data_IF_601753190496
#
_entry.id   IF_601753190496
#
_cell.length_a   1.000
_cell.length_b   1.000
_cell.length_c   1.000
_cell.angle_alpha   90.00
_cell.angle_beta   90.00
_cell.angle_gamma   90.00
#
_symmetry.space_group_name_H-M   'P 1'
#
loop_
_entity.id
_entity.type
_entity.pdbx_description
1 polymer ?
#
# COMPACT_ATOMS: atom_id res chain seq x y z
N UNK A 1 6.78 5.97 57.04
CA UNK A 1 5.91 5.78 56.10
C UNK A 1 6.24 6.92 55.14
N UNK A 2 6.96 6.93 54.21
CA UNK A 2 7.28 7.81 53.06
C UNK A 2 6.31 7.94 52.24
N UNK A 3 5.58 9.36 52.32
CA UNK A 3 4.23 9.73 51.86
C UNK A 3 5.42 9.96 50.41
N UNK A 4 4.41 8.91 49.60
CA UNK A 4 4.62 8.92 48.11
C UNK A 4 3.30 9.52 47.62
N UNK A 5 3.54 10.65 47.01
CA UNK A 5 2.64 11.40 46.44
C UNK A 5 1.82 10.72 44.99
N UNK A 6 0.58 10.62 45.72
CA UNK A 6 -0.53 10.53 44.46
C UNK A 6 -0.20 11.14 43.27
N UNK A 7 0.26 11.81 43.07
CA UNK A 7 0.57 12.10 41.75
C UNK A 7 1.75 11.65 40.77
N UNK A 8 2.41 10.78 41.58
CA UNK A 8 3.09 9.86 40.78
C UNK A 8 2.20 8.42 39.86
N UNK A 9 1.38 8.15 40.54
CA UNK A 9 1.07 7.17 40.15
C UNK A 9 -0.18 6.95 39.06
N UNK A 10 -0.44 8.14 38.94
CA UNK A 10 -1.70 8.75 37.71
C UNK A 10 -1.09 8.69 36.23
N UNK A 11 -1.58 8.29 35.38
CA UNK A 11 -1.14 8.04 33.97
C UNK A 11 -0.96 9.45 33.57
N UNK A 12 0.41 9.64 32.59
CA UNK A 12 0.37 11.02 32.19
C UNK A 12 -0.37 11.12 30.56
N UNK A 13 -1.45 11.16 30.16
CA UNK A 13 -1.95 10.78 29.21
C UNK A 13 -1.10 11.54 27.89
N UNK A 14 -1.04 12.56 27.99
CA UNK A 14 -0.14 13.25 26.93
C UNK A 14 1.57 12.70 26.44
N UNK A 15 1.53 12.58 28.07
CA UNK A 15 2.93 11.93 27.74
C UNK A 15 3.56 10.98 26.96
N UNK A 16 2.06 9.94 27.17
CA UNK A 16 2.39 8.29 26.54
C UNK A 16 2.05 8.73 25.22
N UNK A 17 1.10 9.73 24.79
CA UNK A 17 0.63 9.97 23.29
C UNK A 17 1.93 10.54 22.74
N UNK A 18 2.53 11.62 23.34
CA UNK A 18 4.20 12.00 22.25
C UNK A 18 4.91 10.59 22.00
N UNK A 19 5.04 10.09 23.34
CA UNK A 19 5.92 9.00 23.46
C UNK A 19 5.28 8.11 22.32
N UNK A 20 4.40 7.69 22.35
CA UNK A 20 3.70 6.93 21.09
C UNK A 20 3.73 7.30 19.50
N UNK A 21 3.19 8.36 19.65
CA UNK A 21 3.36 8.87 18.47
C UNK A 21 5.45 9.21 17.87
N UNK A 22 6.36 9.45 18.87
CA UNK A 22 7.73 9.55 18.32
C UNK A 22 7.89 7.71 18.04
N UNK A 23 7.31 7.26 19.06
CA UNK A 23 7.50 5.79 18.79
C UNK A 23 7.19 5.21 16.88
N UNK A 24 6.10 5.26 16.90
CA UNK A 24 5.40 4.95 15.62
C UNK A 24 5.69 5.84 15.05
N UNK A 25 6.79 6.82 14.95
CA UNK A 25 7.21 7.81 13.61
C UNK A 25 8.24 6.63 13.33
N UNK A 26 9.35 6.35 14.23
CA UNK A 26 10.74 5.94 14.20
C UNK A 26 10.37 4.50 13.94
N UNK A 27 9.49 3.65 14.23
CA UNK A 27 8.70 2.09 13.77
C UNK A 27 8.73 2.47 12.46
N UNK A 28 7.51 3.48 11.86
CA UNK A 28 6.98 3.96 10.43
C UNK A 28 7.98 3.93 9.41
N UNK A 29 8.86 4.46 9.80
CA UNK A 29 10.11 4.79 8.84
C UNK A 29 11.12 3.71 8.90
N UNK A 30 11.34 2.57 10.15
CA UNK A 30 12.02 1.44 9.88
C UNK A 30 11.32 0.61 9.52
N UNK A 31 9.82 0.45 9.17
CA UNK A 31 9.01 -0.65 8.53
C UNK A 31 8.89 0.09 7.13
N UNK A 32 9.13 1.34 6.63
CA UNK A 32 9.56 1.42 5.19
C UNK A 32 10.62 1.19 4.72
N UNK A 33 11.58 1.22 5.41
CA UNK A 33 13.00 0.94 5.03
C UNK A 33 13.28 -0.57 4.86
N UNK A 34 12.47 -0.96 5.66
CA UNK A 34 12.67 -2.92 5.87
C UNK A 34 11.94 -3.49 4.47
N UNK A 35 10.44 -2.63 3.94
CA UNK A 35 9.85 -2.77 2.52
C UNK A 35 10.80 -2.59 1.71
N UNK A 36 11.19 -1.45 2.11
CA UNK A 36 12.36 -1.15 0.32
C UNK A 36 13.74 -1.70 0.25
N UNK A 37 13.98 -2.12 1.08
CA UNK A 37 14.89 -3.27 1.52
C UNK A 37 14.71 -4.54 0.83
N UNK A 38 13.52 -4.61 1.19
CA UNK A 38 13.21 -5.90 0.30
C UNK A 38 12.57 -5.83 -0.99
N UNK A 39 12.08 -4.50 -0.96
CA UNK A 39 11.57 -4.34 -2.83
C UNK A 39 13.12 -4.13 -3.53
N UNK A 40 14.38 -3.72 -2.80
CA UNK A 40 15.05 -3.66 -3.92
C UNK A 40 15.99 -4.95 -4.29
N UNK A 41 15.28 -6.23 -3.87
CA UNK A 41 15.90 -7.38 -4.75
C UNK A 41 14.97 -8.02 -6.06
N UNK A 42 13.90 -7.00 -5.71
CA UNK A 42 13.23 -7.33 -7.23
C UNK A 42 13.47 -6.21 -8.43
N UNK A 43 13.93 -6.70 -9.68
CA UNK A 43 14.39 -6.31 -10.63
C UNK A 43 12.41 -6.27 -11.00
N UNK A 44 11.73 -5.34 -11.02
CA UNK A 44 10.74 -4.86 -12.04
C UNK A 44 10.36 -4.57 -13.41
N UNK A 45 11.32 -3.64 -13.53
CA UNK A 45 11.51 -3.36 -14.80
C UNK A 45 12.58 -4.03 -16.23
N UNK A 46 11.97 -4.16 -17.31
CA UNK A 46 13.01 -5.00 -18.32
C UNK A 46 14.35 -4.64 -18.25
N UNK A 47 14.16 -3.05 -18.29
CA UNK A 47 15.85 -2.01 -18.25
C UNK A 47 16.93 -2.68 -17.48
N UNK A 48 15.78 -2.68 -16.00
CA UNK A 48 16.57 -3.29 -14.92
C UNK A 48 17.18 -4.50 -15.03
N UNK A 49 16.57 -5.63 -15.40
CA UNK A 49 16.74 -6.95 -15.83
C UNK A 49 18.03 -7.20 -16.90
N UNK A 50 17.47 -6.13 -18.19
CA UNK A 50 19.12 -5.84 -19.27
C UNK A 50 20.42 -5.54 -18.23
N UNK A 51 20.16 -4.69 -17.71
CA UNK A 51 21.04 -4.00 -17.11
C UNK A 51 22.00 -4.90 -16.06
N UNK A 52 21.37 -5.97 -15.68
CA UNK A 52 21.70 -7.02 -13.97
C UNK A 52 22.43 -8.24 -14.95
N UNK A 53 21.64 -8.61 -15.87
CA UNK A 53 22.03 -9.98 -16.58
C UNK A 53 23.19 -9.31 -17.89
N UNK A 54 23.47 -8.58 -18.57
CA UNK A 54 23.34 -8.00 -20.01
C UNK A 54 23.49 -8.54 -20.87
N UNK A 55 22.07 -9.06 -21.22
CA UNK A 55 21.00 -9.52 -22.01
C UNK A 55 20.14 -9.21 -22.84
N UNK A 56 19.33 -8.90 -23.62
CA UNK A 56 18.53 -8.31 -23.96
C UNK A 56 16.71 -8.91 -23.89
N UNK A 57 16.09 -8.00 -23.60
CA UNK A 57 14.41 -8.79 -22.75
C UNK A 57 14.25 -9.24 -23.99
N UNK A 58 12.97 -9.96 -24.44
CA UNK A 58 12.90 -10.66 -25.72
C UNK A 58 11.08 -10.14 -25.34
N UNK A 59 10.71 -10.28 -24.36
CA UNK A 59 9.23 -9.92 -23.71
C UNK A 59 8.63 -10.15 -22.20
N UNK A 60 8.02 -9.24 -21.92
CA UNK A 60 7.24 -9.01 -20.67
C UNK A 60 5.55 -9.63 -20.67
N UNK A 61 5.77 -10.63 -19.69
CA UNK A 61 4.47 -11.45 -19.01
C UNK A 61 3.73 -10.56 -18.05
N UNK A 62 2.55 -9.56 -18.79
CA UNK A 62 2.10 -8.97 -17.54
C UNK A 62 1.62 -10.39 -16.65
N UNK A 63 1.30 -10.07 -15.46
CA UNK A 63 1.00 -10.59 -14.28
C UNK A 63 -0.08 -10.21 -14.23
N UNK A 64 -1.19 -11.02 -14.35
CA UNK A 64 -2.66 -10.55 -14.12
C UNK A 64 -2.87 -10.48 -12.48
N UNK A 65 -3.10 -8.76 -11.97
CA UNK A 65 -3.93 -8.64 -11.06
C UNK A 65 -5.39 -9.32 -11.45
N UNK A 66 -5.98 -10.08 -10.40
CA UNK A 66 -7.01 -10.96 -10.53
C UNK A 66 -7.99 -9.91 -11.30
N UNK A 67 -8.89 -10.81 -12.13
CA UNK A 67 -9.92 -10.37 -12.94
C UNK A 67 -10.77 -10.05 -11.88
N UNK A 68 -11.37 -8.75 -11.64
CA UNK A 68 -12.38 -8.21 -10.70
C UNK A 68 -13.29 -8.98 -11.59
N UNK A 69 -13.78 -10.28 -11.06
CA UNK A 69 -15.12 -11.17 -11.31
C UNK A 69 -16.59 -10.13 -11.94
N UNK A 70 -17.04 -10.53 -12.92
CA UNK A 70 -18.19 -10.36 -13.17
C UNK A 70 -19.30 -10.30 -12.54
N UNK A 71 -19.00 -8.91 -11.93
CA UNK A 71 -20.27 -8.58 -11.22
C UNK A 71 -21.69 -7.91 -12.32
N UNK A 72 -22.65 -8.04 -12.71
CA UNK A 72 -23.71 -7.84 -13.02
C UNK A 72 -23.50 -6.80 -13.85
N UNK A 73 -23.57 -6.36 -15.31
CA UNK A 73 -23.89 -5.40 -16.31
C UNK A 73 -24.30 -7.13 -17.64
N UNK A 74 -24.97 -7.82 -17.22
CA UNK A 74 -26.04 -8.39 -18.29
C UNK A 74 -27.52 -7.92 -18.39
N UNK A 75 -27.50 -6.35 -18.82
CA UNK A 75 -28.49 -5.36 -18.02
C UNK A 75 -28.90 -5.29 -19.28
N UNK A 76 -30.12 -5.51 -20.74
CA UNK A 76 -30.76 -4.77 -21.21
C UNK A 76 -29.97 -4.69 -22.91
N UNK A 77 -30.14 -5.56 -23.50
CA UNK A 77 -30.11 -4.37 -25.19
C UNK A 77 -31.55 -4.52 -25.41
N UNK A 78 -31.92 -2.99 -24.92
CA UNK A 78 -33.20 -2.16 -24.96
C UNK A 78 -33.51 -0.79 -25.63
N UNK A 79 -32.32 -0.30 -26.01
CA UNK A 79 -32.68 1.35 -26.50
C UNK A 79 -31.85 1.14 -27.85
N UNK A 80 -32.46 0.65 -28.68
CA UNK A 80 -32.78 0.95 -30.32
C UNK A 80 -33.53 2.72 -29.46
N UNK A 81 -32.67 3.79 -30.03
CA UNK A 81 -32.97 4.92 -30.20
C UNK A 81 -34.40 5.02 -31.63
N UNK A 82 -35.67 5.62 -31.47
CA UNK A 82 -36.40 5.95 -32.18
C UNK A 82 -35.62 6.67 -33.27
N UNK A 83 -36.15 6.81 -34.29
CA UNK A 83 -35.43 7.62 -35.39
C UNK A 83 -36.73 9.30 -35.23
N UNK A 84 -35.58 9.81 -35.00
CA UNK A 84 -36.16 11.74 -35.22
C UNK A 84 -36.73 11.74 -36.58
N UNK A 85 -38.42 11.56 -36.59
CA UNK A 85 -39.08 12.03 -37.55
C UNK A 85 -39.41 13.66 -37.45
N UNK A 86 -39.41 14.66 -38.84
CA UNK A 86 -39.65 15.74 -38.87
C UNK A 86 -40.52 16.38 -37.96
#
# INVERSE_FOLDING_TARGET
SRAIGYDRIQPKPIVNAVAGAVLGLLFGIGLVLLLTWMESDLLRTPAAVERALAIPVLGAISGGSESKETAASVGQPGRMGAPKTA
#
